data_IF_029405870111
#
_entry.id   IF_029405870111
#
_cell.length_a   1.000
_cell.length_b   1.000
_cell.length_c   1.000
_cell.angle_alpha   90.00
_cell.angle_beta   90.00
_cell.angle_gamma   90.00
#
_symmetry.space_group_name_H-M   'P 1'
#
loop_
_entity.id
_entity.type
_entity.pdbx_description
1 polymer ?
#
# COMPACT_ATOMS: atom_id res chain seq x y z
N UNK A 1 24.33 27.91 32.52
CA UNK A 1 22.93 27.31 31.64
C UNK A 1 22.40 27.72 30.12
N UNK A 2 22.60 26.97 29.02
CA UNK A 2 22.23 26.94 27.71
C UNK A 2 23.40 26.65 26.99
N UNK A 3 23.33 25.48 26.91
CA UNK A 3 23.91 24.22 25.73
C UNK A 3 22.46 23.60 25.28
N UNK A 4 22.70 22.80 23.96
CA UNK A 4 22.25 22.83 23.11
C UNK A 4 20.49 23.01 22.19
N UNK A 5 21.49 23.90 21.28
CA UNK A 5 21.87 23.36 19.54
C UNK A 5 20.35 22.68 19.09
N UNK A 6 20.24 23.72 17.70
CA UNK A 6 20.74 22.79 15.72
C UNK A 6 19.27 22.16 16.22
N UNK A 7 18.10 22.14 16.05
CA UNK A 7 16.96 21.53 15.13
C UNK A 7 17.79 21.92 13.70
N UNK A 8 18.38 22.15 13.26
CA UNK A 8 18.94 22.00 12.04
C UNK A 8 18.27 20.92 11.30
N UNK A 9 17.72 21.03 10.13
CA UNK A 9 17.01 20.13 9.42
C UNK A 9 17.66 18.75 9.24
N UNK A 10 17.27 17.51 9.70
CA UNK A 10 17.40 16.52 9.22
C UNK A 10 17.82 16.40 7.67
N UNK A 11 18.59 16.38 6.97
CA UNK A 11 18.91 16.50 5.56
C UNK A 11 18.03 15.99 4.91
N UNK A 12 17.27 16.16 4.01
CA UNK A 12 16.53 15.72 2.54
C UNK A 12 17.21 14.14 2.23
N UNK A 13 17.95 12.87 3.23
CA UNK A 13 18.69 11.88 2.61
C UNK A 13 17.12 11.46 1.26
N UNK A 14 18.02 12.18 0.57
CA UNK A 14 17.79 11.63 -0.85
C UNK A 14 17.99 9.91 -0.90
N UNK A 15 17.54 9.19 -1.24
CA UNK A 15 17.39 7.81 -0.96
C UNK A 15 18.08 7.57 -2.73
N UNK A 16 18.85 6.96 -2.86
CA UNK A 16 19.14 6.32 -4.18
C UNK A 16 18.15 4.99 -4.88
N UNK A 17 17.91 5.15 -6.19
CA UNK A 17 17.12 3.72 -6.45
C UNK A 17 17.79 3.54 -7.75
N UNK A 18 17.79 1.97 -8.18
CA UNK A 18 17.63 1.48 -9.29
C UNK A 18 16.72 0.73 -9.94
N UNK A 19 16.08 1.04 -10.75
CA UNK A 19 15.18 0.42 -11.61
C UNK A 19 15.51 -1.17 -11.56
N UNK A 20 14.73 -1.90 -11.21
CA UNK A 20 15.38 -3.55 -10.95
C UNK A 20 13.99 -4.54 -11.21
N UNK A 21 13.44 -4.82 -12.22
CA UNK A 21 12.58 -6.04 -12.26
C UNK A 21 11.06 -5.42 -11.99
N UNK A 22 10.52 -5.91 -11.05
CA UNK A 22 9.22 -5.53 -10.52
C UNK A 22 9.34 -3.80 -9.45
N UNK A 23 10.29 -3.32 -10.07
CA UNK A 23 10.17 -2.04 -8.79
C UNK A 23 11.60 -1.09 -8.85
N UNK A 24 12.05 -0.94 -8.09
CA UNK A 24 13.12 -0.42 -7.39
C UNK A 24 14.42 -0.49 -6.29
N UNK A 25 15.37 -1.23 -6.40
CA UNK A 25 16.23 -1.89 -6.16
C UNK A 25 17.25 -0.57 -5.10
N UNK A 26 17.28 -0.39 -3.82
CA UNK A 26 17.63 0.18 -2.88
C UNK A 26 19.36 -0.95 -2.50
N UNK A 27 20.52 -0.48 -2.62
CA UNK A 27 21.52 -0.73 -1.97
C UNK A 27 22.17 -0.16 -0.82
N UNK A 28 22.13 1.32 -0.45
CA UNK A 28 22.21 1.69 0.30
C UNK A 28 21.89 1.55 1.50
N UNK A 29 23.16 1.01 2.79
CA UNK A 29 22.13 0.05 4.00
C UNK A 29 21.42 1.20 5.12
N UNK A 30 22.03 2.41 5.18
CA UNK A 30 21.19 3.75 6.00
C UNK A 30 19.84 3.95 5.65
N UNK A 31 19.99 3.52 4.21
CA UNK A 31 18.41 4.26 3.44
C UNK A 31 17.38 2.58 4.07
N UNK A 32 17.88 1.56 3.70
CA UNK A 32 17.45 -0.16 3.82
C UNK A 32 16.78 0.28 5.51
N UNK A 33 17.69 0.35 6.07
CA UNK A 33 17.30 0.46 7.67
C UNK A 33 15.97 1.17 8.05
N UNK A 34 16.18 2.51 7.29
CA UNK A 34 15.17 3.98 7.77
C UNK A 34 13.85 3.27 7.03
N UNK A 35 13.53 2.97 5.60
CA UNK A 35 12.84 2.89 4.73
C UNK A 35 12.15 1.24 5.32
N UNK A 36 12.32 0.47 5.30
CA UNK A 36 12.23 -1.29 5.93
C UNK A 36 11.28 -0.84 7.64
N UNK A 37 12.24 0.10 8.46
CA UNK A 37 11.43 0.00 10.10
C UNK A 37 10.21 0.85 9.35
N UNK A 38 9.67 1.79 8.50
CA UNK A 38 8.53 2.71 8.50
C UNK A 38 7.73 1.95 7.18
N UNK A 39 8.13 0.67 7.11
CA UNK A 39 7.61 -0.75 6.41
C UNK A 39 7.34 -0.53 4.63
N UNK A 40 8.24 0.19 4.17
CA UNK A 40 8.54 0.28 2.60
C UNK A 40 9.71 -1.12 2.81
N UNK A 41 8.80 -1.18 1.32
CA UNK A 41 10.15 -2.29 0.47
C UNK A 41 10.28 -4.20 0.99
N UNK A 42 11.00 -4.88 0.44
CA UNK A 42 10.89 -6.15 0.94
C UNK A 42 12.85 -6.15 0.80
N UNK A 43 12.81 -6.47 2.31
CA UNK A 43 14.50 -6.48 2.31
C UNK A 43 14.41 -8.51 1.73
N UNK A 44 15.87 -7.94 0.53
CA UNK A 44 16.29 -9.00 -0.02
C UNK A 44 18.03 -9.35 0.33
N UNK A 45 18.41 -10.28 1.15
CA UNK A 45 19.89 -10.26 1.36
C UNK A 45 20.30 -9.44 2.24
N UNK A 46 20.58 -8.38 1.19
CA UNK A 46 21.60 -7.23 1.21
C UNK A 46 21.07 -5.74 0.27
N UNK A 47 19.89 -6.24 -0.14
CA UNK A 47 19.36 -5.01 -0.66
C UNK A 47 17.80 -4.57 -0.41
N UNK A 48 17.31 -3.75 -0.48
CA UNK A 48 15.90 -3.53 -0.06
C UNK A 48 14.74 -3.22 -2.13
N UNK A 49 13.96 -3.89 -2.36
CA UNK A 49 13.00 -3.88 -3.25
C UNK A 49 11.80 -3.27 -2.89
N UNK A 50 11.84 -1.89 -3.81
CA UNK A 50 10.45 -0.62 -3.46
C UNK A 50 9.84 -1.55 -4.30
N UNK A 51 8.62 -2.01 -4.29
CA UNK A 51 7.32 -2.03 -5.59
C UNK A 51 7.00 -0.60 -6.19
N UNK A 52 6.60 -0.99 -7.37
CA UNK A 52 6.36 0.49 -8.31
C UNK A 52 5.41 1.29 -7.30
N UNK A 53 4.56 1.00 -6.70
CA UNK A 53 3.87 2.17 -5.98
C UNK A 53 4.13 2.78 -4.96
N UNK A 54 5.18 1.82 -4.63
CA UNK A 54 6.15 2.47 -2.81
C UNK A 54 6.83 3.30 -3.44
N UNK A 55 8.14 3.21 -4.80
CA UNK A 55 8.98 3.91 -5.35
C UNK A 55 8.27 5.07 -6.16
N UNK A 56 6.94 5.06 -6.52
CA UNK A 56 6.31 6.53 -7.21
C UNK A 56 5.71 7.48 -6.00
N UNK A 57 5.19 6.93 -4.83
CA UNK A 57 5.08 7.15 -3.26
C UNK A 57 6.46 8.53 -3.18
N UNK A 58 7.20 7.38 -2.93
CA UNK A 58 8.62 8.09 -2.24
C UNK A 58 9.33 8.87 -3.30
N UNK A 59 9.04 8.84 -4.78
CA UNK A 59 9.54 9.76 -5.59
C UNK A 59 8.35 10.87 -5.38
N UNK A 60 7.42 11.32 -5.41
CA UNK A 60 6.36 12.13 -5.39
C UNK A 60 6.90 13.15 -4.03
N UNK A 61 7.36 12.15 -2.81
CA UNK A 61 7.79 12.61 -1.63
C UNK A 61 9.06 13.49 -1.97
N UNK A 62 9.16 13.25 -3.28
CA UNK A 62 11.01 14.04 -2.94
C UNK A 62 12.64 12.92 -2.05
N UNK A 63 11.36 11.71 -1.70
CA UNK A 63 12.53 11.08 -0.95
C UNK A 63 13.82 10.01 -1.89
N UNK A 64 12.79 9.64 -3.18
CA UNK A 64 13.68 8.65 -4.03
C UNK A 64 13.55 9.19 -4.94
N UNK A 65 15.43 9.48 -5.54
CA UNK A 65 15.64 9.47 -6.58
C UNK A 65 16.02 8.06 -7.59
N UNK A 66 15.18 7.81 -8.75
CA UNK A 66 15.20 6.86 -9.07
C UNK A 66 16.66 7.21 -10.93
N UNK A 67 17.36 5.80 -10.96
CA UNK A 67 17.99 6.11 -11.88
C UNK A 67 17.94 4.12 -12.67
N UNK A 68 17.84 4.44 -13.99
CA UNK A 68 18.21 3.59 -14.50
C UNK A 68 19.70 2.53 -14.08
N UNK A 69 19.82 0.96 -15.24
CA UNK A 69 20.92 0.45 -14.86
C UNK A 69 22.50 1.67 -15.42
N UNK A 70 22.93 2.43 -16.27
CA UNK A 70 23.12 2.86 -16.79
C UNK A 70 23.38 4.51 -16.51
N UNK A 71 22.81 4.93 -15.42
CA UNK A 71 22.97 6.15 -14.27
C UNK A 71 21.86 7.16 -14.66
N UNK A 72 21.32 7.09 -15.77
CA UNK A 72 20.00 8.22 -16.27
C UNK A 72 19.12 7.98 -15.21
N UNK A 73 18.83 9.29 -14.95
CA UNK A 73 17.79 10.19 -14.16
C UNK A 73 16.07 9.84 -14.67
N UNK A 74 15.48 8.70 -13.97
CA UNK A 74 14.37 8.90 -14.41
C UNK A 74 13.06 9.55 -13.90
N UNK A 75 11.93 10.36 -13.79
CA UNK A 75 11.35 10.96 -13.60
C UNK A 75 9.90 10.18 -13.25
N UNK A 76 8.75 10.72 -12.23
CA UNK A 76 8.09 10.08 -11.85
C UNK A 76 6.71 9.45 -12.93
N UNK A 77 6.58 10.25 -14.01
CA UNK A 77 6.04 9.79 -15.62
C UNK A 77 6.56 8.71 -15.91
N UNK A 78 8.27 8.67 -15.54
CA UNK A 78 8.85 7.34 -16.47
C UNK A 78 8.81 6.76 -15.77
N UNK A 79 8.70 6.15 -14.41
CA UNK A 79 8.36 5.11 -13.57
C UNK A 79 7.42 4.67 -13.54
N UNK A 80 5.88 5.58 -13.43
CA UNK A 80 4.96 5.06 -13.72
C UNK A 80 4.79 4.46 -15.13
N UNK A 81 5.49 4.91 -16.32
CA UNK A 81 5.58 4.04 -17.60
C UNK A 81 5.87 2.79 -17.69
N UNK A 82 6.82 2.51 -16.47
CA UNK A 82 7.61 1.21 -16.06
C UNK A 82 6.67 0.31 -15.38
N UNK A 83 6.25 1.02 -14.62
CA UNK A 83 4.32 0.15 -13.70
C UNK A 83 3.57 -0.33 -14.63
N UNK A 84 3.24 0.60 -15.68
CA UNK A 84 2.02 0.32 -16.60
C UNK A 84 2.18 -0.67 -17.81
N UNK A 85 3.63 -1.16 -17.90
CA UNK A 85 4.07 -2.05 -18.91
C UNK A 85 3.76 -3.33 -18.04
N UNK A 86 3.85 -3.58 -16.85
CA UNK A 86 3.84 -4.84 -15.93
C UNK A 86 2.21 -4.95 -15.54
N UNK A 87 1.42 -4.12 -15.15
CA UNK A 87 0.57 -3.93 -14.29
C UNK A 87 -0.41 -3.00 -14.69
N UNK A 88 -1.41 -3.48 -15.56
CA UNK A 88 -2.64 -2.64 -16.27
C UNK A 88 -3.43 -1.56 -14.87
N UNK A 89 -3.74 -1.80 -14.31
CA UNK A 89 -4.20 -1.40 -12.70
C UNK A 89 -2.84 -0.43 -12.33
N UNK A 90 -1.73 -0.10 -12.79
CA UNK A 90 -0.74 0.73 -11.99
C UNK A 90 -0.89 2.08 -11.44
N UNK A 91 -2.12 2.50 -12.04
CA UNK A 91 -2.49 4.21 -11.67
C UNK A 91 -3.44 3.96 -10.83
N UNK A 92 -4.43 3.01 -10.71
CA UNK A 92 -5.56 2.88 -9.39
C UNK A 92 -4.48 2.03 -8.24
N UNK A 93 -3.36 1.40 -8.38
CA UNK A 93 -2.69 1.05 -7.66
C UNK A 93 -2.25 1.83 -6.58
N UNK A 94 -1.17 2.67 -7.36
CA UNK A 94 -1.07 3.76 -7.00
C UNK A 94 -1.05 5.01 -6.21
N UNK A 95 -2.56 5.42 -6.65
CA UNK A 95 -3.36 6.33 -6.56
C UNK A 95 -4.16 5.92 -4.84
N UNK A 96 -4.81 4.74 -5.00
CA UNK A 96 -5.02 3.79 -3.80
C UNK A 96 -3.89 3.43 -2.50
N UNK A 97 -2.68 3.41 -2.81
CA UNK A 97 -1.55 2.77 -2.12
C UNK A 97 -1.22 4.44 -1.69
N UNK A 98 -1.41 5.69 -2.19
CA UNK A 98 -1.01 7.03 -2.04
C UNK A 98 -1.99 7.93 -1.41
N UNK A 99 -3.12 7.63 -1.09
CA UNK A 99 -4.74 7.65 -0.34
C UNK A 99 -4.29 7.55 0.91
N UNK A 100 -4.14 6.24 0.87
CA UNK A 100 -3.84 5.12 2.76
C UNK A 100 -2.35 5.55 3.29
N UNK A 101 -1.16 5.36 2.66
CA UNK A 101 -0.20 6.29 3.11
C UNK A 101 -0.21 7.71 3.52
N UNK A 102 -0.55 8.73 2.58
CA UNK A 102 -1.08 9.73 3.66
C UNK A 102 -1.93 9.78 4.52
N UNK A 103 -3.33 8.92 4.64
CA UNK A 103 -3.41 8.79 5.98
C UNK A 103 -3.18 7.85 6.92
N UNK A 104 -1.74 7.89 7.03
CA UNK A 104 -0.95 7.60 7.92
C UNK A 104 -0.97 5.63 8.24
N UNK A 105 -1.76 5.14 7.22
CA UNK A 105 -1.86 3.91 7.52
C UNK A 105 -0.04 3.12 6.52
N UNK A 106 0.31 1.97 7.74
CA UNK A 106 1.40 1.14 7.03
C UNK A 106 0.75 0.39 5.71
N UNK A 107 0.78 0.38 4.44
CA UNK A 107 0.07 -0.17 3.31
C UNK A 107 1.44 -1.19 2.82
N UNK A 108 1.32 -2.03 2.61
CA UNK A 108 2.26 -3.64 2.28
C UNK A 108 0.98 -4.38 0.96
N UNK A 109 2.17 -4.73 0.15
CA UNK A 109 1.36 -5.75 -0.62
C UNK A 109 0.42 -7.09 -0.24
N UNK A 110 -0.75 -7.25 -0.66
CA UNK A 110 -1.68 -8.48 -0.70
C UNK A 110 -0.79 -9.42 -0.68
N UNK A 111 -1.78 -10.77 0.23
CA UNK A 111 -1.22 -12.29 -0.17
C UNK A 111 -1.90 -12.94 -1.52
N UNK A 112 -1.01 -13.74 -2.30
CA UNK A 112 -1.72 -13.99 -3.51
C UNK A 112 -3.17 -14.61 -3.41
N UNK A 113 -3.95 -14.00 -3.92
CA UNK A 113 -5.71 -14.29 -3.59
C UNK A 113 -6.43 -13.04 -3.99
N UNK A 114 -6.31 -12.51 -5.01
CA UNK A 114 -6.66 -11.28 -5.93
C UNK A 114 -6.99 -10.07 -4.73
N UNK A 115 -6.55 -10.33 -3.19
CA UNK A 115 -5.94 -8.97 -2.43
C UNK A 115 -5.23 -8.34 -2.76
N UNK A 116 -5.52 -6.49 -2.87
CA UNK A 116 -4.06 -6.05 -3.92
C UNK A 116 -3.55 -5.34 -2.26
N UNK A 117 -3.80 -5.13 -1.33
CA UNK A 117 -3.37 -4.87 -0.12
C UNK A 117 -3.19 -5.52 1.33
N UNK A 118 -2.49 -5.17 2.25
CA UNK A 118 -2.89 -5.24 3.46
C UNK A 118 -1.91 -4.04 4.39
N UNK A 119 -3.48 -3.57 5.22
CA UNK A 119 -2.85 -2.31 5.84
C UNK A 119 -2.48 -2.86 7.41
N UNK A 120 -1.69 -1.57 8.01
CA UNK A 120 -1.52 -1.82 9.85
C UNK A 120 -2.41 -0.33 10.12
N UNK A 121 -2.85 -0.40 11.17
CA UNK A 121 -3.01 1.08 12.03
C UNK A 121 -2.57 1.61 11.92
N UNK A 122 -2.26 2.85 12.56
CA UNK A 122 -1.67 3.85 12.78
C UNK A 122 -0.52 3.25 13.87
N UNK A 123 0.79 3.61 14.12
CA UNK A 123 1.44 2.89 15.09
C UNK A 123 1.59 1.13 15.23
N UNK A 124 0.88 0.35 14.17
CA UNK A 124 0.63 -0.95 15.22
C UNK A 124 1.79 -1.82 13.99
N UNK A 125 2.46 -1.07 12.87
CA UNK A 125 3.29 -1.78 12.24
C UNK A 125 4.76 -2.69 13.16
N UNK A 126 5.02 -3.30 12.93
CA UNK A 126 6.12 -3.99 13.63
C UNK A 126 5.35 -4.77 14.82
N UNK A 127 4.55 -4.33 15.19
CA UNK A 127 3.87 -4.87 16.67
C UNK A 127 2.80 -5.49 16.55
N UNK A 128 1.69 -5.52 15.63
CA UNK A 128 0.68 -5.96 15.34
C UNK A 128 0.22 -6.57 14.09
N UNK A 129 -0.21 -7.58 13.59
CA UNK A 129 -0.60 -8.46 12.58
C UNK A 129 -1.26 -7.13 11.61
N UNK A 130 -1.25 -7.23 10.18
CA UNK A 130 -1.91 -6.42 9.49
C UNK A 130 -3.50 -6.77 9.58
N UNK A 131 -4.61 -5.75 10.08
CA UNK A 131 -6.04 -6.57 10.37
C UNK A 131 -6.69 -6.28 9.39
N UNK A 132 -6.63 -5.57 8.23
CA UNK A 132 -6.96 -5.15 7.25
C UNK A 132 -7.01 -5.47 5.92
N UNK A 133 -7.41 -6.00 4.85
CA UNK A 133 -7.01 -6.34 3.87
C UNK A 133 -7.83 -5.74 2.54
N UNK A 134 -7.27 -4.62 1.74
CA UNK A 134 -7.96 -4.13 0.67
C UNK A 134 -8.20 -4.99 -0.78
N UNK A 135 -9.36 -5.43 -1.15
CA UNK A 135 -9.66 -5.29 -2.44
C UNK A 135 -9.88 -3.68 -2.75
N UNK A 136 -8.81 -3.86 -4.36
CA UNK A 136 -9.19 -2.64 -5.41
C UNK A 136 -10.22 -3.05 -6.30
N UNK A 137 -11.10 -1.96 -6.83
CA UNK A 137 -12.45 -1.75 -8.28
C UNK A 137 -12.10 -0.95 -8.41
N UNK A 138 -12.65 -0.27 -9.50
CA UNK A 138 -13.04 0.51 -10.49
C UNK A 138 -14.70 0.60 -10.64
N UNK A 139 -15.11 1.76 -10.50
CA UNK A 139 -16.86 1.87 -10.64
C UNK A 139 -16.71 1.48 -12.40
N UNK A 140 -17.82 1.16 -12.83
CA UNK A 140 -18.16 0.43 -13.81
C UNK A 140 -17.48 -1.11 -14.51
N UNK A 141 -16.90 -1.59 -13.29
CA UNK A 141 -15.83 -2.84 -13.43
C UNK A 141 -17.12 -3.66 -12.91
N UNK A 142 -17.22 -5.01 -13.26
CA UNK A 142 -18.16 -5.98 -12.39
C UNK A 142 -17.55 -6.35 -11.97
N UNK A 143 -17.53 -6.46 -10.93
CA UNK A 143 -17.10 -7.63 -9.40
C UNK A 143 -17.85 -8.78 -9.26
N UNK A 144 -17.44 -10.22 -9.07
CA UNK A 144 -18.39 -10.50 -8.82
C UNK A 144 -18.85 -11.34 -7.86
N UNK A 145 -19.86 -11.52 -7.38
CA UNK A 145 -20.43 -11.89 -6.13
C UNK A 145 -19.88 -12.71 -5.36
N UNK A 146 -19.50 -14.21 -5.89
CA UNK A 146 -19.10 -15.21 -5.64
C UNK A 146 -17.42 -15.32 -5.52
N UNK A 147 -17.00 -14.52 -5.80
CA UNK A 147 -15.19 -13.71 -6.39
C UNK A 147 -15.94 -13.54 -4.46
N UNK A 148 -16.51 -12.05 -4.86
CA UNK A 148 -16.28 -10.85 -3.61
C UNK A 148 -16.74 -11.86 -2.38
N UNK A 149 -17.60 -13.08 -1.83
CA UNK A 149 -17.89 -13.48 -1.09
C UNK A 149 -16.69 -14.75 -0.40
N UNK A 150 -16.08 -15.37 -1.83
CA UNK A 150 -14.99 -15.92 -1.28
C UNK A 150 -13.68 -15.98 -0.92
N UNK A 151 -13.77 -14.57 -1.35
CA UNK A 151 -12.55 -13.34 -0.68
C UNK A 151 -12.66 -12.86 0.72
N UNK A 152 -14.43 -12.51 1.26
CA UNK A 152 -14.35 -12.57 2.28
C UNK A 152 -14.34 -13.12 3.25
N UNK A 153 -15.13 -14.68 3.19
CA UNK A 153 -14.61 -15.73 3.32
C UNK A 153 -13.26 -15.97 3.82
N UNK A 154 -12.31 -15.96 3.22
CA UNK A 154 -10.97 -15.91 3.22
C UNK A 154 -10.48 -15.06 4.65
N UNK A 155 -10.85 -13.73 4.03
CA UNK A 155 -10.14 -12.78 5.02
C UNK A 155 -10.98 -13.18 6.61
N UNK A 156 -12.37 -13.53 6.03
CA UNK A 156 -12.73 -13.86 8.05
C UNK A 156 -11.70 -15.11 8.81
N UNK A 157 -11.63 -15.81 7.89
CA UNK A 157 -10.85 -17.77 8.51
C UNK A 157 -9.59 -17.06 8.97
N UNK A 158 -9.13 -16.01 8.44
CA UNK A 158 -7.86 -15.30 8.87
C UNK A 158 -7.76 -14.25 9.95
N UNK A 159 -9.16 -14.08 10.73
CA UNK A 159 -9.69 -12.91 11.40
C UNK A 159 -9.02 -11.84 10.78
N UNK A 160 -9.15 -11.25 9.81
CA UNK A 160 -8.99 -10.36 8.80
C UNK A 160 -10.50 -9.38 8.46
N UNK A 161 -10.53 -8.06 8.44
CA UNK A 161 -11.55 -7.27 7.99
C UNK A 161 -11.12 -7.15 6.32
N UNK A 162 -12.45 -7.43 5.23
CA UNK A 162 -12.21 -7.21 4.16
C UNK A 162 -12.78 -5.45 4.06
N UNK A 163 -12.18 -4.87 2.85
CA UNK A 163 -12.61 -3.56 2.36
C UNK A 163 -12.12 -3.55 1.30
N UNK A 164 -13.38 -2.66 0.71
CA UNK A 164 -13.78 -2.72 -0.68
C UNK A 164 -12.97 -1.06 -0.93
N UNK A 165 -11.61 -0.86 -1.86
CA UNK A 165 -11.54 0.14 -2.24
C UNK A 165 -12.14 0.19 -3.96
N UNK A 166 -12.64 0.98 -4.11
CA UNK A 166 -13.60 1.65 -5.23
C UNK A 166 -13.11 2.83 -5.60
N UNK A 167 -12.35 3.32 -7.01
CA UNK A 167 -12.11 4.18 -7.76
C UNK A 167 -13.19 4.51 -8.45
N UNK A 168 -13.54 6.14 -8.28
CA UNK A 168 -14.83 6.48 -9.17
C UNK A 168 -14.23 7.26 -10.56
N UNK A 169 -14.87 7.52 -12.03
CA UNK A 169 -14.65 8.20 -12.79
C UNK A 169 -13.50 9.44 -12.56
N UNK A 170 -13.93 10.23 -11.26
CA UNK A 170 -13.45 11.32 -10.90
C UNK A 170 -12.23 10.98 -10.18
N UNK A 171 -11.34 9.87 -10.11
CA UNK A 171 -10.17 9.68 -9.31
C UNK A 171 -10.26 9.59 -8.19
N UNK A 172 -11.94 10.03 -7.19
CA UNK A 172 -11.63 9.75 -5.83
C UNK A 172 -11.71 8.56 -5.25
N UNK A 173 -11.36 7.72 -3.61
CA UNK A 173 -11.65 6.95 -4.05
C UNK A 173 -12.17 6.82 -2.48
N UNK A 174 -13.42 5.88 -2.52
CA UNK A 174 -14.80 5.29 -1.49
C UNK A 174 -14.16 3.90 -1.10
N UNK A 175 -14.56 4.09 0.34
CA UNK A 175 -13.74 2.82 0.91
C UNK A 175 -15.25 2.28 1.83
N UNK A 176 -14.96 0.94 1.63
CA UNK A 176 -16.35 0.11 2.15
C UNK A 176 -15.89 -0.99 2.76
N UNK A 177 -16.72 -1.12 4.12
CA UNK A 177 -16.10 -2.45 4.94
C UNK A 177 -17.37 -4.04 4.16
N UNK A 178 -16.90 -4.53 4.16
CA UNK A 178 -17.13 -6.45 3.68
C UNK A 178 -17.39 -7.04 4.59
N UNK A 179 -18.67 -7.30 4.81
CA UNK A 179 -18.85 -8.39 6.22
C UNK A 179 -20.28 -9.13 6.22
N UNK A 180 -20.13 -10.53 6.80
CA UNK A 180 -21.38 -11.54 6.77
C UNK A 180 -22.34 -10.08 7.50
N UNK A 181 -23.49 -10.29 7.36
CA UNK A 181 -24.41 -9.81 7.62
C UNK A 181 -25.22 -10.89 8.38
N UNK A 182 -25.20 -11.06 9.85
CA UNK A 182 -25.87 -12.30 10.57
C UNK A 182 -26.83 -11.62 11.43
N UNK A 183 -28.67 -12.20 10.68
CA UNK A 183 -29.68 -11.71 10.95
C UNK A 183 -30.27 -12.34 12.55
N UNK A 184 -29.98 -11.97 13.63
CA UNK A 184 -30.60 -12.83 15.11
C UNK A 184 -32.10 -12.31 14.87
N UNK A 185 -32.62 -13.62 15.33
CA UNK A 185 -34.02 -13.90 14.99
C UNK A 185 -34.31 -13.20 16.64
N UNK A 186 -35.19 -12.02 16.13
CA UNK A 186 -36.06 -11.33 17.61
C UNK A 186 -37.24 -12.21 18.03
N UNK A 187 -37.36 -12.79 19.09
CA UNK A 187 -38.21 -13.64 19.34
C UNK A 187 -39.35 -12.58 19.65
N UNK A 188 -40.27 -12.70 18.71
CA UNK A 188 -41.44 -11.84 18.75
C UNK A 188 -42.83 -12.48 18.93
N UNK A 189 -42.90 -12.89 20.65
CA UNK A 189 -44.03 -13.20 21.17
C UNK A 189 -45.01 -11.87 21.46
N UNK A 190 -45.35 -11.66 20.11
CA UNK A 190 -46.62 -10.45 20.01
C UNK A 190 -48.02 -11.04 20.18
N UNK A 191 -48.06 -11.51 21.33
CA UNK A 191 -49.29 -12.10 21.85
C UNK A 191 -50.14 -10.72 21.96
N UNK A 192 -51.26 -10.88 20.58
CA UNK A 192 -52.47 -9.91 21.00
C UNK A 192 -53.22 -10.20 21.68
#
# INVERSE_FOLDING_TARGET
MDEKTNNISKSQLKTKGIIFDKGVKITDRSNIDDLSSRGYGLIEENYLILSFYEALYLNDKKILEVSLQNNDSINFRDLLQYYEKINQNAWVNYLVYRDLRSRGYVVRGGFGSGIDFRIYERGSYGKNVASTLILITQEGRPLSIDYLTSTMKQCQSQKKALVLAVMNRRGEIVYYSVSKLNFHKGNSNVQI
#
